data_IF_899306983658
#
_entry.id   IF_899306983658
#
_cell.length_a   1.000
_cell.length_b   1.000
_cell.length_c   1.000
_cell.angle_alpha   90.00
_cell.angle_beta   90.00
_cell.angle_gamma   90.00
#
_symmetry.space_group_name_H-M   'P 1'
#
loop_
_entity.id
_entity.type
_entity.pdbx_description
1 polymer ?
#
# COMPACT_ATOMS: atom_id res chain seq x y z
N UNK A 1 4.53 18.78 -11.40
CA UNK A 1 3.10 19.34 -11.30
C UNK A 1 2.33 19.03 -12.22
N UNK A 2 1.35 19.03 -12.44
CA UNK A 2 0.31 18.41 -13.98
C UNK A 2 -0.11 19.66 -14.84
N UNK A 3 -0.32 19.15 -15.81
CA UNK A 3 -1.17 20.89 -16.81
C UNK A 3 -2.42 21.07 -16.37
N UNK A 4 -3.33 19.76 -15.03
CA UNK A 4 -4.68 20.37 -14.17
C UNK A 4 -4.52 21.50 -12.94
N UNK A 5 -3.28 21.24 -12.60
CA UNK A 5 -3.16 22.16 -11.57
C UNK A 5 -2.29 23.67 -12.07
N UNK A 6 -1.87 23.39 -13.34
CA UNK A 6 -1.65 24.49 -14.01
C UNK A 6 -2.92 25.59 -14.74
N UNK A 7 -3.69 24.89 -15.24
CA UNK A 7 -4.91 25.44 -15.85
C UNK A 7 -6.02 25.74 -15.01
N UNK A 8 -5.98 24.96 -13.63
CA UNK A 8 -6.61 25.84 -12.90
C UNK A 8 -6.16 27.49 -12.02
N UNK A 9 -4.48 27.56 -12.39
CA UNK A 9 -4.01 28.53 -11.66
C UNK A 9 -4.66 29.27 -12.36
N UNK A 10 -4.34 28.84 -13.75
CA UNK A 10 -4.93 29.96 -14.82
C UNK A 10 -5.57 30.82 -15.20
N UNK A 11 -7.01 29.37 -15.07
CA UNK A 11 -8.03 29.50 -15.80
C UNK A 11 -9.42 30.29 -14.52
N UNK A 12 -9.20 31.25 -13.54
CA UNK A 12 -10.04 31.87 -12.54
C UNK A 12 -11.06 30.92 -12.11
N UNK A 13 -10.81 30.00 -11.17
CA UNK A 13 -11.93 29.19 -10.65
C UNK A 13 -11.12 27.80 -9.87
N UNK A 14 -10.00 28.59 -9.30
CA UNK A 14 -9.26 27.18 -8.43
C UNK A 14 -10.70 27.62 -7.10
N UNK A 15 -11.85 26.45 -6.78
CA UNK A 15 -12.01 26.28 -5.26
C UNK A 15 -11.05 25.56 -4.55
N UNK A 16 -11.30 25.43 -3.28
CA UNK A 16 -10.71 24.80 -2.13
C UNK A 16 -11.11 23.01 -2.71
N UNK A 17 -12.23 22.64 -3.64
CA UNK A 17 -12.98 21.60 -3.89
C UNK A 17 -11.85 21.10 -4.59
N UNK A 18 -11.55 22.00 -5.82
CA UNK A 18 -10.77 21.50 -6.54
C UNK A 18 -9.58 20.76 -6.28
N UNK A 19 -8.92 21.92 -4.97
CA UNK A 19 -7.59 21.96 -4.76
C UNK A 19 -7.68 20.17 -3.75
N UNK A 20 -8.77 20.11 -3.06
CA UNK A 20 -8.94 19.08 -1.94
C UNK A 20 -8.70 17.76 -3.42
N UNK A 21 -9.49 17.96 -4.65
CA UNK A 21 -9.67 16.53 -5.37
C UNK A 21 -8.29 16.52 -5.96
N UNK A 22 -7.58 17.26 -6.42
CA UNK A 22 -5.88 17.32 -6.83
C UNK A 22 -5.30 16.45 -5.96
N UNK A 23 -5.17 16.76 -4.53
CA UNK A 23 -4.12 16.43 -3.18
C UNK A 23 -4.76 15.07 -2.65
N UNK A 24 -6.00 14.74 -3.10
CA UNK A 24 -6.48 13.85 -2.92
C UNK A 24 -6.04 11.98 -3.68
N UNK A 25 -6.10 12.54 -5.11
CA UNK A 25 -5.41 12.14 -6.00
C UNK A 25 -3.74 11.66 -6.05
N UNK A 26 -3.26 12.65 -5.99
CA UNK A 26 -1.86 12.63 -5.50
C UNK A 26 -1.83 12.08 -4.55
N UNK A 27 -2.14 11.82 -3.05
CA UNK A 27 -2.16 10.77 -2.12
C UNK A 27 -2.18 9.64 -1.80
N UNK A 28 -3.49 9.37 -2.92
CA UNK A 28 -4.05 7.67 -3.18
C UNK A 28 -2.62 7.19 -4.30
N UNK A 29 -2.19 8.42 -5.33
CA UNK A 29 -1.03 7.90 -5.95
C UNK A 29 0.07 7.36 -5.37
N UNK A 30 0.59 8.24 -4.03
CA UNK A 30 1.36 7.81 -2.93
C UNK A 30 1.61 6.30 -2.77
N UNK A 31 0.58 6.24 -1.93
CA UNK A 31 -0.13 5.15 -1.26
C UNK A 31 -0.29 3.26 -1.76
N UNK A 32 -0.61 4.18 -3.23
CA UNK A 32 -0.05 2.69 -4.27
C UNK A 32 1.49 2.66 -4.74
N UNK A 33 2.17 3.43 -4.94
CA UNK A 33 3.68 3.84 -5.09
C UNK A 33 4.13 2.87 -4.15
N UNK A 34 3.86 3.46 -2.85
CA UNK A 34 4.27 2.79 -1.53
C UNK A 34 3.99 1.18 -1.56
N UNK A 35 2.82 0.92 -1.56
CA UNK A 35 2.36 -0.33 -1.56
C UNK A 35 3.22 -1.42 -2.14
N UNK A 36 2.93 -1.01 -3.56
CA UNK A 36 3.89 -1.38 -4.65
C UNK A 36 5.26 -1.30 -4.48
N UNK A 37 6.03 -1.00 -3.53
CA UNK A 37 7.64 -0.77 -3.04
C UNK A 37 7.79 -2.01 -2.41
N UNK A 38 6.58 -1.81 -1.21
CA UNK A 38 7.14 -3.06 -0.20
C UNK A 38 6.70 -4.41 -0.69
N UNK A 39 5.49 -4.49 -1.86
CA UNK A 39 5.42 -5.77 -2.42
C UNK A 39 6.27 -6.03 -3.58
N UNK A 40 7.20 -5.30 -4.28
CA UNK A 40 8.26 -5.46 -4.73
C UNK A 40 9.68 -5.93 -3.97
N UNK A 41 9.71 -5.93 -2.79
CA UNK A 41 10.76 -5.68 -1.54
C UNK A 41 11.82 -4.68 -2.02
N UNK A 42 11.45 -3.66 -2.49
CA UNK A 42 12.50 -2.37 -2.57
C UNK A 42 12.43 -1.59 -1.47
N UNK A 43 13.22 -1.70 -0.14
CA UNK A 43 13.50 -1.14 0.98
C UNK A 43 13.28 0.37 0.44
N UNK A 44 14.61 0.86 0.15
CA UNK A 44 14.61 1.82 -0.25
C UNK A 44 13.86 2.85 -0.88
N UNK A 45 12.75 2.34 -2.09
CA UNK A 45 11.48 3.00 -2.46
C UNK A 45 10.80 3.05 -1.43
N UNK A 46 10.40 2.01 -0.80
CA UNK A 46 9.19 1.55 0.54
C UNK A 46 9.53 2.90 1.08
N UNK A 47 11.18 3.02 1.75
CA UNK A 47 11.19 4.28 2.96
C UNK A 47 10.99 5.41 2.36
N UNK A 48 11.22 5.69 1.19
CA UNK A 48 11.49 6.95 0.50
C UNK A 48 9.75 7.10 -0.17
N UNK A 49 8.88 6.18 -0.78
CA UNK A 49 7.46 6.73 -0.44
C UNK A 49 6.76 6.80 0.92
N UNK A 50 7.20 6.06 2.08
CA UNK A 50 6.24 6.13 3.03
C UNK A 50 7.24 7.26 3.76
N UNK A 51 8.19 7.99 3.72
CA UNK A 51 8.79 9.41 4.05
C UNK A 51 7.37 10.31 3.05
N UNK A 52 7.61 10.46 1.92
CA UNK A 52 6.44 11.46 1.12
C UNK A 52 5.28 10.86 2.08
N UNK A 53 4.45 10.42 1.85
CA UNK A 53 3.13 9.94 2.92
C UNK A 53 3.30 10.80 4.11
N UNK A 54 4.21 10.88 4.97
CA UNK A 54 4.35 11.04 6.45
C UNK A 54 4.33 12.58 5.97
N UNK A 55 5.21 12.98 5.18
CA UNK A 55 5.46 14.38 4.82
C UNK A 55 4.14 15.36 4.34
N UNK A 56 3.07 14.16 3.34
CA UNK A 56 1.91 15.26 2.85
C UNK A 56 1.01 14.67 4.28
N UNK A 57 1.52 14.80 5.59
CA UNK A 57 -0.09 14.45 6.94
C UNK A 57 -0.59 13.00 6.64
N UNK A 58 -0.13 11.98 5.71
CA UNK A 58 -1.03 11.11 6.02
C UNK A 58 -0.92 9.89 7.69
N UNK A 59 -2.11 9.92 7.85
CA UNK A 59 -2.18 9.06 8.87
C UNK A 59 -1.19 7.63 9.02
N UNK A 60 -0.45 7.46 10.01
CA UNK A 60 -0.17 6.02 10.05
C UNK A 60 -0.77 4.86 10.03
N UNK A 61 -1.64 4.69 10.61
CA UNK A 61 -2.76 4.15 10.54
C UNK A 61 -3.43 3.67 9.71
N UNK A 62 -3.98 4.45 8.41
CA UNK A 62 -4.46 4.91 7.33
C UNK A 62 -3.34 3.74 6.29
N UNK A 63 -1.82 4.03 6.20
CA UNK A 63 -1.11 3.62 5.35
C UNK A 63 -0.69 1.90 6.16
N UNK A 64 -1.19 1.88 7.18
CA UNK A 64 -0.98 0.79 7.78
C UNK A 64 -2.09 -0.40 7.06
N UNK A 65 -3.31 0.07 7.04
CA UNK A 65 -4.35 -0.71 6.47
C UNK A 65 -4.21 -1.03 5.63
N UNK A 66 -3.78 -0.18 4.26
CA UNK A 66 -3.40 -0.33 3.59
C UNK A 66 -1.92 -1.87 2.62
N UNK A 67 -1.26 -1.89 4.12
CA UNK A 67 -0.31 -2.57 4.11
C UNK A 67 -1.02 -4.01 4.49
N UNK A 68 -2.27 -4.09 5.32
CA UNK A 68 -2.90 -5.25 5.87
C UNK A 68 -3.84 -5.75 4.77
N UNK A 69 -4.18 -5.08 3.87
CA UNK A 69 -5.39 -5.17 2.45
C UNK A 69 -4.40 -5.89 1.76
N UNK A 70 -2.86 -5.71 1.31
CA UNK A 70 -2.25 -6.18 0.27
C UNK A 70 -2.00 -7.64 0.77
N UNK A 71 -1.11 -7.73 2.30
CA UNK A 71 -0.80 -8.97 2.44
C UNK A 71 -2.32 -10.04 2.79
N UNK A 72 -3.03 -9.46 3.12
CA UNK A 72 -4.65 -10.40 2.81
C UNK A 72 -4.78 -10.92 1.51
N UNK A 73 -4.84 -10.05 0.79
CA UNK A 73 -5.00 -10.59 -1.10
C UNK A 73 -3.92 -10.88 -1.40
N UNK A 74 -2.76 -11.39 -0.90
CA UNK A 74 -1.49 -12.16 -1.27
C UNK A 74 -1.34 -13.53 -0.63
N UNK A 75 -1.83 -13.15 0.93
CA UNK A 75 -2.64 -14.86 1.02
C UNK A 75 -3.26 -15.12 0.26
N UNK A 76 -4.99 -14.90 0.16
CA UNK A 76 -5.89 -15.21 -0.38
C UNK A 76 -5.54 -15.79 -1.69
N UNK A 77 -4.53 -14.92 -2.67
CA UNK A 77 -4.21 -15.10 -3.94
C UNK A 77 -3.39 -16.67 -3.38
N UNK A 78 -2.40 -16.87 -2.90
CA UNK A 78 -1.51 -18.03 -2.58
C UNK A 78 -2.53 -19.36 -2.11
N UNK A 79 -3.87 -18.99 -1.67
CA UNK A 79 -4.76 -20.11 -0.98
C UNK A 79 -5.48 -20.35 -2.52
N UNK A 80 -5.78 -19.67 -3.27
CA UNK A 80 -6.40 -20.15 -4.57
C UNK A 80 -5.42 -20.78 -5.20
N UNK A 81 -3.75 -20.00 -5.41
CA UNK A 81 -3.26 -20.62 -6.88
C UNK A 81 -2.64 -22.24 -5.75
N UNK A 82 -2.47 -22.37 -4.94
CA UNK A 82 -2.37 -24.01 -3.97
C UNK A 82 -3.10 -24.48 -3.96
N UNK A 83 -4.36 -24.35 -4.32
CA UNK A 83 -5.62 -25.36 -4.66
C UNK A 83 -6.03 -25.45 -6.11
N UNK A 84 -5.04 -25.07 -6.88
CA UNK A 84 -4.87 -25.34 -8.24
C UNK A 84 -5.63 -24.20 -9.47
N UNK A 85 -6.30 -23.20 -8.39
CA UNK A 85 -6.94 -22.09 -9.42
C UNK A 85 -5.44 -21.23 -10.19
N UNK A 86 -6.21 -20.22 -11.32
CA UNK A 86 -5.56 -19.48 -11.61
C UNK A 86 -6.10 -18.24 -11.69
N UNK A 87 -5.26 -17.42 -12.64
CA UNK A 87 -5.52 -15.62 -12.20
C UNK A 87 -7.27 -15.45 -12.03
N UNK A 88 -8.16 -15.79 -13.05
CA UNK A 88 -9.46 -15.93 -13.22
C UNK A 88 -10.08 -16.43 -12.12
N UNK A 89 -9.74 -17.15 -11.02
CA UNK A 89 -10.15 -17.75 -9.71
C UNK A 89 -9.76 -16.46 -9.10
N UNK A 90 -8.37 -16.09 -8.70
CA UNK A 90 -8.22 -14.97 -8.29
C UNK A 90 -8.72 -13.93 -8.29
N UNK A 91 -8.84 -13.70 -9.46
CA UNK A 91 -10.07 -12.31 -9.72
C UNK A 91 -11.12 -12.07 -9.36
N UNK A 92 -11.76 -13.84 -9.07
CA UNK A 92 -13.12 -13.83 -8.53
C UNK A 92 -13.10 -13.93 -7.33
N UNK A 93 -12.28 -14.47 -6.44
CA UNK A 93 -12.08 -14.21 -5.20
C UNK A 93 -12.10 -12.90 -4.59
N UNK A 94 -11.08 -12.37 -5.03
CA UNK A 94 -10.79 -11.35 -4.89
C UNK A 94 -11.66 -9.86 -5.23
N UNK A 95 -12.11 -9.69 -6.18
CA UNK A 95 -12.88 -9.38 -6.68
C UNK A 95 -11.97 -7.64 -7.27
N UNK A 96 -10.86 -8.02 -7.57
CA UNK A 96 -9.83 -6.90 -8.41
C UNK A 96 -9.52 -6.87 -9.80
N UNK A 97 -9.51 -5.60 -10.37
CA UNK A 97 -9.33 -5.52 -11.99
C UNK A 97 -8.06 -6.74 -12.73
N UNK A 98 -8.10 -7.37 -13.58
CA UNK A 98 -7.25 -7.91 -14.27
C UNK A 98 -5.75 -7.04 -13.71
N UNK A 99 -5.34 -6.07 -14.11
CA UNK A 99 -4.60 -5.81 -14.20
C UNK A 99 -3.59 -5.57 -12.82
N UNK A 100 -4.68 -5.25 -11.72
CA UNK A 100 -3.92 -5.95 -10.37
C UNK A 100 -4.03 -7.66 -10.03
N UNK A 101 -4.78 -8.15 -10.52
CA UNK A 101 -4.85 -9.84 -10.18
C UNK A 101 -3.92 -9.88 -10.82
N UNK A 102 -3.15 -9.67 -11.81
CA UNK A 102 -1.86 -10.01 -12.40
C UNK A 102 -0.84 -9.84 -11.60
N UNK A 103 -0.73 -8.78 -10.83
CA UNK A 103 0.68 -8.44 -10.10
C UNK A 103 0.21 -9.14 -8.19
N UNK A 104 -0.59 -9.55 -8.21
CA UNK A 104 -1.04 -10.24 -6.98
C UNK A 104 -0.65 -11.65 -7.18
N UNK A 105 -1.12 -12.06 -8.67
CA UNK A 105 -0.23 -13.74 -8.91
C UNK A 105 1.31 -13.60 -9.11
N UNK A 106 1.59 -12.60 -9.48
CA UNK A 106 2.97 -12.93 -9.72
C UNK A 106 3.84 -12.77 -8.33
N UNK A 107 3.32 -11.96 -7.60
CA UNK A 107 4.04 -11.33 -5.95
C UNK A 107 3.95 -13.04 -5.66
N UNK A 108 3.02 -13.18 -5.27
CA UNK A 108 2.19 -14.62 -4.71
C UNK A 108 3.12 -15.78 -5.09
N UNK A 109 3.48 -15.91 -6.25
CA UNK A 109 4.25 -17.14 -6.56
C UNK A 109 5.56 -16.94 -5.98
N UNK A 110 6.35 -15.76 -6.04
CA UNK A 110 7.28 -15.52 -4.84
C UNK A 110 7.60 -15.71 -3.25
N UNK A 111 6.43 -15.77 -3.06
CA UNK A 111 5.99 -15.73 -1.35
C UNK A 111 5.70 -17.16 -0.89
N UNK A 112 5.91 -17.65 0.28
CA UNK A 112 5.58 -19.01 0.45
C UNK A 112 4.33 -18.63 1.59
N UNK A 113 3.47 -19.68 1.80
CA UNK A 113 2.36 -19.19 2.88
C UNK A 113 2.55 -18.45 4.33
N UNK A 114 3.68 -19.31 5.06
CA UNK A 114 4.53 -19.05 6.01
C UNK A 114 5.26 -17.51 5.91
N UNK A 115 5.85 -17.11 4.78
CA UNK A 115 6.48 -15.96 5.04
C UNK A 115 5.19 -14.75 4.77
N UNK A 116 4.13 -14.71 3.83
CA UNK A 116 2.86 -13.98 3.88
C UNK A 116 2.39 -13.96 5.34
N UNK A 117 2.11 -15.80 6.01
CA UNK A 117 1.33 -15.06 7.57
C UNK A 117 2.55 -14.29 8.46
N UNK A 118 3.78 -14.55 9.10
CA UNK A 118 4.71 -13.51 9.56
C UNK A 118 4.56 -12.28 8.97
N UNK A 119 4.41 -11.89 7.59
CA UNK A 119 4.26 -10.36 7.20
C UNK A 119 3.13 -9.84 8.03
N UNK A 120 2.16 -10.71 8.11
CA UNK A 120 0.72 -10.54 8.35
C UNK A 120 0.88 -9.86 10.00
N UNK A 121 1.37 -10.73 10.42
CA UNK A 121 1.87 -10.51 12.08
C UNK A 121 2.08 -9.74 12.26
N UNK A 122 3.71 -9.29 11.46
CA UNK A 122 4.60 -7.92 11.73
C UNK A 122 3.66 -6.82 11.66
N UNK A 123 2.58 -6.81 10.40
CA UNK A 123 1.77 -5.90 10.06
C UNK A 123 0.81 -5.65 12.01
N UNK A 124 0.09 -6.76 11.86
CA UNK A 124 -0.73 -6.69 12.99
C UNK A 124 -0.07 -6.31 14.62
N UNK A 125 1.63 -6.33 14.37
CA UNK A 125 2.39 -5.99 15.91
C UNK A 125 2.22 -4.40 16.06
N UNK A 126 2.58 -4.07 14.54
CA UNK A 126 3.05 -2.06 14.48
C UNK A 126 1.62 -1.77 14.77
N UNK A 127 0.35 -2.28 14.24
CA UNK A 127 -1.38 -1.89 14.38
C UNK A 127 -1.10 -1.68 16.31
N UNK A 128 -0.94 -2.71 16.78
CA UNK A 128 -1.11 -2.93 18.43
C UNK A 128 0.20 -1.69 18.60
N UNK A 129 1.44 -1.38 18.41
CA UNK A 129 2.16 -0.98 18.63
C UNK A 129 1.74 1.06 18.25
N UNK A 130 1.23 1.32 16.89
CA UNK A 130 0.48 2.57 16.71
C UNK A 130 -0.06 2.97 17.89
N UNK A 131 -1.00 2.13 18.47
CA UNK A 131 -2.37 2.95 18.97
C UNK A 131 -1.71 2.33 20.44
N UNK A 132 -0.68 1.95 20.94
CA UNK A 132 -0.41 1.95 22.47
C UNK A 132 0.81 2.86 22.75
N UNK A 133 1.39 3.72 21.48
CA UNK A 133 2.78 4.53 21.39
C UNK A 133 2.77 5.43 20.85
N UNK A 134 1.89 6.83 21.09
CA UNK A 134 1.58 8.05 20.91
C UNK A 134 2.84 8.38 20.49
N UNK A 135 3.31 9.49 19.51
CA UNK A 135 4.75 10.11 18.99
C UNK A 135 5.66 9.09 18.37
N UNK A 136 5.37 7.91 17.99
CA UNK A 136 6.35 6.87 17.81
C UNK A 136 5.98 6.69 16.13
N UNK A 137 5.08 7.39 15.63
CA UNK A 137 4.48 6.05 14.54
C UNK A 137 5.71 5.74 13.29
N UNK A 138 6.83 6.68 13.40
CA UNK A 138 7.06 6.82 12.37
C UNK A 138 8.38 6.09 12.35
N UNK A 139 8.87 5.78 13.81
CA UNK A 139 9.94 4.45 14.22
C UNK A 139 9.16 2.90 13.61
N UNK A 140 7.77 3.19 13.87
CA UNK A 140 7.21 1.72 14.10
C UNK A 140 7.07 1.57 12.72
N UNK A 141 6.61 2.36 11.71
CA UNK A 141 6.46 2.32 10.47
C UNK A 141 7.88 1.74 9.78
N UNK A 142 8.68 2.68 9.83
CA UNK A 142 10.21 2.45 8.98
C UNK A 142 10.65 1.59 9.58
N UNK A 143 10.87 0.47 11.28
CA UNK A 143 11.30 -0.52 11.42
C UNK A 143 9.79 -1.88 10.58
N UNK A 144 8.62 -1.46 10.72
CA UNK A 144 7.61 -2.57 9.79
C UNK A 144 8.86 -2.68 8.39
N UNK A 145 8.21 -1.76 8.10
CA UNK A 145 8.78 -1.33 6.49
C UNK A 145 10.08 -2.46 6.09
N UNK A 146 11.36 -2.33 7.09
CA UNK A 146 12.16 -3.21 7.08
C UNK A 146 12.70 -4.44 7.68
N UNK A 147 11.41 -4.73 8.11
CA UNK A 147 11.03 -6.15 8.71
C UNK A 147 10.33 -7.04 7.51
N UNK A 148 9.47 -5.86 6.73
CA UNK A 148 8.94 -6.38 5.29
C UNK A 148 9.33 -6.88 4.13
N UNK A 149 10.55 -5.90 3.96
CA UNK A 149 11.25 -5.84 2.56
C UNK A 149 12.83 -6.58 3.09
N UNK A 150 12.83 -7.40 3.99
CA UNK A 150 14.17 -7.95 4.35
C UNK A 150 13.93 -9.44 3.18
#
# INVERSE_FOLDING_TARGET
MNLQVKELADGCGVTLDTVRQVMGSSRLYSIFDFTDAVAAGGLTRALSSYAQLDSLGEPAVRVLAMLTRLYRQLLETRRVLDQGGGPQEVQRALRTPPQATGTLVERAKRETPAGLSRALKAVLTADVALKSSPGADRVIMERLIMDLCA
#
